data_IF_081756754661
#
_entry.id   IF_081756754661
#
_cell.length_a   1.000
_cell.length_b   1.000
_cell.length_c   1.000
_cell.angle_alpha   90.00
_cell.angle_beta   90.00
_cell.angle_gamma   90.00
#
_symmetry.space_group_name_H-M   'P 1'
#
loop_
_entity.id
_entity.type
_entity.pdbx_description
1 polymer ?
#
# COMPACT_ATOMS: atom_id res chain seq x y z
N UNK A 1 -20.28 1.44 -10.37
CA UNK A 1 -19.74 2.30 -9.74
C UNK A 1 -19.40 1.82 -8.26
N UNK A 2 -20.27 1.24 -7.41
CA UNK A 2 -20.06 0.95 -6.39
C UNK A 2 -19.20 0.09 -6.06
N UNK A 3 -19.41 -0.93 -6.92
CA UNK A 3 -18.84 -2.08 -6.77
C UNK A 3 -16.84 -1.75 -7.45
N UNK A 4 -16.57 -1.28 -8.63
CA UNK A 4 -15.03 -0.60 -8.67
C UNK A 4 -14.97 0.14 -6.98
N UNK A 5 -15.71 1.24 -6.60
CA UNK A 5 -15.14 1.55 -5.13
C UNK A 5 -14.81 0.81 -3.89
N UNK A 6 -15.86 -0.37 -3.61
CA UNK A 6 -16.00 -1.10 -2.90
C UNK A 6 -14.76 -2.12 -3.11
N UNK A 7 -14.61 -2.90 -4.31
CA UNK A 7 -12.93 -3.30 -4.86
C UNK A 7 -11.83 -2.63 -4.56
N UNK A 8 -12.04 -1.25 -4.96
CA UNK A 8 -10.87 -0.28 -4.72
C UNK A 8 -9.98 -0.39 -3.09
N UNK A 9 -11.67 0.07 -2.37
CA UNK A 9 -11.52 0.18 -0.50
C UNK A 9 -11.11 -1.23 -0.37
N UNK A 10 -11.23 -2.07 -0.72
CA UNK A 10 -11.13 -3.68 -0.49
C UNK A 10 -9.94 -4.03 -0.45
N UNK A 11 -9.23 -3.73 -1.46
CA UNK A 11 -8.05 -4.26 -2.01
C UNK A 11 -6.88 -3.15 -1.03
N UNK A 12 -6.95 -1.82 -0.94
CA UNK A 12 -6.40 -0.90 0.07
C UNK A 12 -6.29 -1.49 1.37
N UNK A 13 -7.62 -1.91 1.80
CA UNK A 13 -7.69 -2.79 3.40
C UNK A 13 -6.37 -3.96 3.28
N UNK A 14 -6.34 -4.51 2.28
CA UNK A 14 -5.79 -5.44 2.16
C UNK A 14 -4.36 -5.30 2.33
N UNK A 15 -4.37 -4.16 1.78
CA UNK A 15 -2.55 -3.94 1.72
C UNK A 15 -1.75 -3.19 2.78
N UNK A 16 -3.23 -2.09 3.13
CA UNK A 16 -2.16 -1.59 4.52
C UNK A 16 -2.37 -2.88 5.64
N UNK A 17 -3.42 -3.83 5.30
CA UNK A 17 -3.09 -4.96 6.50
C UNK A 17 -1.70 -5.93 6.41
N UNK A 18 -1.68 -6.13 4.94
CA UNK A 18 -0.53 -6.84 4.74
C UNK A 18 1.04 -5.98 4.67
N UNK A 19 1.47 -5.12 4.88
CA UNK A 19 2.83 -4.50 4.92
C UNK A 19 2.50 -3.65 6.74
N UNK A 20 1.44 -3.54 7.50
CA UNK A 20 1.76 -3.69 8.84
C UNK A 20 2.17 -5.31 9.33
N UNK A 21 1.78 -6.43 8.80
CA UNK A 21 2.41 -7.59 8.62
C UNK A 21 3.31 -7.52 8.61
N UNK A 22 4.15 -6.85 7.67
CA UNK A 22 5.74 -6.93 7.61
C UNK A 22 6.14 -6.09 8.16
N UNK A 23 6.19 -4.68 8.94
CA UNK A 23 6.53 -4.01 9.34
C UNK A 23 6.41 -4.82 11.10
N UNK A 24 5.89 -5.39 11.11
CA UNK A 24 5.40 -6.31 12.27
C UNK A 24 6.89 -7.14 12.41
N UNK A 25 6.72 -8.20 11.48
CA UNK A 25 7.94 -8.65 11.22
C UNK A 25 9.10 -8.55 11.06
N UNK A 26 9.92 -7.19 9.95
CA UNK A 26 10.80 -6.50 10.37
C UNK A 26 11.15 -6.02 11.78
N UNK A 27 9.64 -5.62 12.42
CA UNK A 27 9.74 -5.05 13.44
C UNK A 27 10.63 -6.29 14.93
N UNK A 28 10.10 -7.08 14.47
CA UNK A 28 10.41 -8.78 15.38
C UNK A 28 11.61 -9.02 14.97
N UNK A 29 12.31 -8.76 13.92
CA UNK A 29 13.43 -9.57 13.55
C UNK A 29 14.40 -8.60 14.21
N UNK A 30 14.26 -7.40 13.98
CA UNK A 30 15.09 -6.06 14.45
C UNK A 30 15.34 -6.56 16.41
N UNK A 31 14.36 -6.64 16.86
CA UNK A 31 14.58 -6.53 18.66
C UNK A 31 15.19 -7.99 18.76
N UNK A 32 15.25 -9.21 17.45
CA UNK A 32 16.25 -10.15 17.85
C UNK A 32 17.33 -9.78 17.21
N UNK A 33 17.91 -9.20 16.88
CA UNK A 33 19.39 -8.62 16.76
C UNK A 33 19.57 -9.73 15.10
N UNK A 34 18.79 -9.43 14.42
CA UNK A 34 18.82 -10.17 12.78
C UNK A 34 19.11 -9.30 11.64
N UNK A 35 19.10 -7.88 12.45
CA UNK A 35 19.33 -6.53 11.49
C UNK A 35 20.72 -5.74 11.51
N UNK A 36 21.86 -5.46 11.04
CA UNK A 36 22.95 -4.81 11.10
C UNK A 36 23.30 -3.52 10.49
N UNK A 37 23.74 -2.61 10.56
CA UNK A 37 24.15 -1.41 9.22
C UNK A 37 24.57 -2.00 8.03
N UNK A 38 25.17 -3.23 7.89
CA UNK A 38 25.03 -3.84 6.65
C UNK A 38 24.53 -4.77 6.48
N UNK A 39 23.30 -5.35 6.98
CA UNK A 39 22.64 -6.42 6.84
C UNK A 39 20.66 -5.91 6.66
N UNK A 40 20.99 -5.02 6.38
CA UNK A 40 19.53 -3.96 6.65
C UNK A 40 18.58 -4.28 6.12
N UNK A 41 18.78 -5.04 4.59
CA UNK A 41 18.13 -5.17 3.03
C UNK A 41 16.88 -6.20 3.47
N UNK A 42 16.72 -6.95 4.64
CA UNK A 42 14.76 -6.63 4.39
C UNK A 42 14.25 -5.70 5.23
N UNK A 43 14.62 -5.13 6.07
CA UNK A 43 13.91 -3.39 6.07
C UNK A 43 13.86 -2.49 4.73
N UNK A 44 14.72 -2.73 3.83
CA UNK A 44 14.86 -1.57 2.76
C UNK A 44 14.29 -1.96 1.89
N UNK A 45 13.87 -3.91 1.49
CA UNK A 45 13.16 -4.58 0.76
C UNK A 45 11.60 -4.38 1.34
N UNK A 46 10.76 -4.78 2.32
CA UNK A 46 9.65 -4.59 2.67
C UNK A 46 9.44 -2.68 2.91
N UNK A 47 10.25 -1.70 2.76
CA UNK A 47 9.98 -0.36 2.90
C UNK A 47 10.36 -0.07 1.41
N UNK A 48 10.39 -0.30 0.63
CA UNK A 48 10.50 -0.39 -0.97
C UNK A 48 9.36 -1.38 -1.22
N UNK A 49 8.65 -2.16 -1.02
CA UNK A 49 7.19 -2.69 -1.19
C UNK A 49 6.70 -1.66 -1.24
N UNK A 50 6.24 -1.48 0.23
CA UNK A 50 5.50 -0.54 0.74
C UNK A 50 4.93 0.40 -0.27
N UNK A 51 6.06 1.40 -0.07
CA UNK A 51 6.28 2.42 -0.73
C UNK A 51 5.46 2.57 -2.47
N UNK A 52 6.24 1.43 -2.99
CA UNK A 52 5.50 0.92 -4.45
C UNK A 52 4.37 0.95 -4.52
N UNK A 53 2.96 0.20 -3.98
CA UNK A 53 1.92 -0.22 -3.86
C UNK A 53 1.30 1.32 -3.06
N UNK A 54 1.62 2.18 -2.10
CA UNK A 54 1.23 3.54 -1.75
C UNK A 54 1.31 4.46 -2.99
N UNK A 55 2.18 4.38 -3.75
CA UNK A 55 2.35 5.03 -5.14
C UNK A 55 1.29 4.77 -6.14
N UNK A 56 1.26 3.56 -6.17
CA UNK A 56 0.34 2.76 -7.34
C UNK A 56 -1.27 3.37 -7.16
N UNK A 57 -1.23 3.52 -5.50
CA UNK A 57 -2.87 3.80 -5.12
C UNK A 57 -2.83 5.49 -5.10
N UNK A 58 -2.05 5.85 -5.03
CA UNK A 58 -2.43 7.60 -4.71
C UNK A 58 -2.22 7.81 -6.32
N UNK A 59 -1.89 7.54 -7.56
CA UNK A 59 -2.36 7.43 -8.98
C UNK A 59 -3.65 6.71 -9.09
N UNK A 60 -3.46 6.04 -8.55
CA UNK A 60 -5.41 4.82 -9.23
C UNK A 60 -6.75 5.72 -8.78
N UNK A 61 -6.67 5.96 -7.17
CA UNK A 61 -7.26 6.80 -6.30
C UNK A 61 -8.02 7.91 -7.48
N UNK A 62 -7.37 8.95 -7.14
CA UNK A 62 -7.88 10.08 -7.93
C UNK A 62 -8.10 9.78 -9.71
N UNK A 63 -7.42 9.08 -10.15
CA UNK A 63 -7.90 8.97 -11.70
C UNK A 63 -9.41 8.47 -11.56
N UNK A 64 -9.64 7.06 -10.66
CA UNK A 64 -11.13 6.86 -10.51
C UNK A 64 -11.50 7.67 -9.77
N UNK A 65 -11.75 8.58 -8.73
CA UNK A 65 -12.30 9.38 -8.85
C UNK A 65 -12.85 10.60 -9.73
N UNK A 66 -11.95 11.23 -9.98
CA UNK A 66 -11.93 12.07 -11.16
C UNK A 66 -13.17 11.72 -12.59
N UNK A 67 -12.35 10.56 -13.21
CA UNK A 67 -12.96 10.25 -13.61
C UNK A 67 -14.79 9.62 -13.78
N UNK A 68 -15.16 9.14 -12.40
CA UNK A 68 -16.17 9.06 -11.59
C UNK A 68 -17.54 10.38 -11.55
N UNK A 69 -16.33 11.87 -11.10
CA UNK A 69 -16.77 13.23 -11.47
C UNK A 69 -17.40 13.60 -12.62
N UNK A 70 -16.05 13.56 -13.98
CA UNK A 70 -16.40 14.15 -15.62
C UNK A 70 -17.45 13.18 -16.05
N UNK A 71 -17.80 11.88 -15.39
CA UNK A 71 -19.07 10.92 -16.11
C UNK A 71 -20.04 11.72 -15.18
N UNK A 72 -20.38 11.86 -13.63
CA UNK A 72 -21.51 12.58 -13.26
C UNK A 72 -21.70 14.25 -13.60
N UNK A 73 -20.80 14.51 -13.93
CA UNK A 73 -20.81 16.47 -14.58
C UNK A 73 -21.47 16.46 -15.86
N UNK A 74 -21.40 15.26 -17.01
CA UNK A 74 -21.86 15.32 -18.22
C UNK A 74 -23.17 14.48 -18.53
N UNK A 75 -23.96 14.29 -17.20
CA UNK A 75 -25.13 13.51 -17.44
C UNK A 75 -26.14 15.07 -17.03
#
# INVERSE_FOLDING_TARGET
YGAILYGMTGMHALHVLSGIVFILIVWNNGRNGHYDSESHWGVEACAIYWHYVDLVWVFFYPAIYLMGTVVHVAH
#
